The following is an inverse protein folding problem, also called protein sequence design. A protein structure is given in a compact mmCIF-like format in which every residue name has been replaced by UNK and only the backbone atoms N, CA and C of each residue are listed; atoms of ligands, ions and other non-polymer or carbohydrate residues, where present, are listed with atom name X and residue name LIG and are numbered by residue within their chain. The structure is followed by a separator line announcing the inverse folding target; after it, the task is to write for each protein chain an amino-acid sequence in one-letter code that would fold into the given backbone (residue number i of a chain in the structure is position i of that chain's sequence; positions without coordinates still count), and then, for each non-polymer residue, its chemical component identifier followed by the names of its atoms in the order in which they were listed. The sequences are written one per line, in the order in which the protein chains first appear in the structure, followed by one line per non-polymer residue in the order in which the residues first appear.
data_IF_231654863268
#
_entry.id   IF_231654863268
#
_cell.length_a   1.000
_cell.length_b   1.000
_cell.length_c   1.000
_cell.angle_alpha   90.00
_cell.angle_beta   90.00
_cell.angle_gamma   90.00
#
_symmetry.space_group_name_H-M   'P 1'
#
loop_
_entity.id
_entity.type
_entity.pdbx_description
1 polymer ?
#
# COMPACT_ATOMS: atom_id res chain seq x y z
N UNK A 1 -5.09 24.03 5.78
CA UNK A 1 -5.23 22.77 6.61
C UNK A 1 -6.58 22.78 7.14
N UNK A 2 -7.27 21.40 6.40
CA UNK A 2 -8.36 21.32 6.66
C UNK A 2 -8.47 20.59 8.06
N UNK A 3 -9.71 20.52 8.62
CA UNK A 3 -9.99 19.74 9.55
C UNK A 3 -9.06 17.90 9.61
N UNK A 4 -9.85 17.12 8.54
CA UNK A 4 -9.39 15.95 8.19
C UNK A 4 -7.93 16.13 8.12
N UNK A 5 -7.03 16.92 8.25
CA UNK A 5 -5.41 16.74 7.53
C UNK A 5 -5.27 17.04 8.87
N UNK A 6 -5.67 17.99 9.44
CA UNK A 6 -5.09 18.19 11.14
C UNK A 6 -5.31 16.37 11.90
N UNK A 7 -5.83 15.58 11.76
CA UNK A 7 -6.35 14.69 12.61
C UNK A 7 -5.21 13.68 12.17
N UNK A 8 -5.17 13.43 10.25
CA UNK A 8 -4.22 12.68 10.00
C UNK A 8 -2.58 12.71 10.81
N UNK A 9 -2.33 14.30 10.72
CA UNK A 9 -1.04 14.48 10.81
C UNK A 9 -0.69 14.08 12.25
N UNK A 10 -2.36 14.94 13.01
CA UNK A 10 -1.96 14.32 14.61
C UNK A 10 -2.05 13.17 14.91
N UNK A 11 -2.36 12.05 14.33
CA UNK A 11 -2.36 10.43 14.64
C UNK A 11 -0.58 10.26 13.58
N UNK A 12 -0.55 10.75 12.52
CA UNK A 12 1.06 10.21 12.17
C UNK A 12 1.69 10.57 13.44
N UNK A 13 1.69 11.63 13.51
CA UNK A 13 2.97 12.00 14.92
C UNK A 13 2.98 11.72 16.33
N UNK A 14 1.73 11.15 16.71
CA UNK A 14 1.75 10.32 17.50
C UNK A 14 1.85 8.58 17.59
N UNK A 15 2.00 7.98 16.23
CA UNK A 15 1.95 6.67 15.82
C UNK A 15 3.64 6.86 15.79
N UNK A 16 4.03 7.81 14.91
CA UNK A 16 5.36 7.58 15.19
C UNK A 16 6.49 7.90 16.38
N UNK A 17 6.27 8.93 17.64
CA UNK A 17 6.17 9.23 18.55
C UNK A 17 6.16 7.60 19.88
N UNK A 18 5.00 7.28 19.38
CA UNK A 18 4.79 6.09 20.66
C UNK A 18 5.32 5.02 19.94
N UNK A 19 5.40 4.64 19.08
CA UNK A 19 5.79 3.18 17.94
C UNK A 19 4.28 1.99 18.42
N UNK A 20 3.67 3.04 18.12
CA UNK A 20 1.86 2.36 18.20
C UNK A 20 1.24 3.31 17.72
N UNK A 21 0.00 2.11 16.78
CA UNK A 21 -1.30 3.01 16.07
C UNK A 21 -2.11 2.81 17.06
N UNK A 22 -1.92 2.25 18.43
CA UNK A 22 -3.03 2.34 19.51
C UNK A 22 -2.92 3.11 20.33
N UNK A 23 -2.99 4.52 19.54
CA UNK A 23 -3.96 5.68 19.91
C UNK A 23 -5.05 6.39 20.25
N UNK A 24 -4.89 7.16 21.58
CA UNK A 24 -6.74 7.18 21.78
C UNK A 24 -7.10 8.52 21.36
N UNK A 25 -8.46 7.91 20.47
CA UNK A 25 -9.04 9.62 20.05
C UNK A 25 -8.98 10.59 20.97
N UNK A 26 -8.68 10.36 22.10
CA UNK A 26 -8.53 12.07 23.24
C UNK A 26 -6.91 12.68 22.83
N UNK A 27 -6.07 11.52 22.66
CA UNK A 27 -5.03 12.16 22.18
C UNK A 27 -4.92 12.56 20.59
N UNK A 28 -5.67 12.17 20.04
CA UNK A 28 -5.14 12.71 18.12
C UNK A 28 -6.60 13.94 18.62
N UNK A 29 -7.34 13.75 19.13
CA UNK A 29 -8.32 15.22 19.49
C UNK A 29 -7.55 16.78 20.05
N UNK A 30 -6.79 16.27 21.24
CA UNK A 30 -6.28 17.17 21.78
C UNK A 30 -4.66 17.55 20.61
N UNK A 31 -4.12 16.35 20.01
CA UNK A 31 -2.55 16.77 19.51
C UNK A 31 -3.41 17.73 17.97
N UNK A 32 -4.41 17.48 17.74
CA UNK A 32 -5.26 17.76 16.47
C UNK A 32 -6.00 19.54 16.77
N UNK A 33 -5.90 19.73 18.03
CA UNK A 33 -6.57 20.67 18.30
C UNK A 33 -7.86 21.21 17.87
N UNK A 34 -9.20 20.02 18.28
CA UNK A 34 -10.20 19.97 17.72
C UNK A 34 -11.28 19.65 18.66
N UNK A 35 -12.10 19.60 18.56
CA UNK A 35 -13.32 18.43 19.45
C UNK A 35 -13.43 17.49 19.25
N UNK A 36 -13.97 16.70 19.63
CA UNK A 36 -13.86 15.17 19.55
C UNK A 36 -15.33 14.89 18.69
N UNK A 37 -16.25 15.86 18.48
CA UNK A 37 -17.74 16.08 17.66
C UNK A 37 -17.33 16.19 16.33
N UNK A 38 -15.90 17.23 15.89
CA UNK A 38 -15.27 17.25 14.68
C UNK A 38 -14.66 16.20 14.13
N UNK A 39 -13.86 14.83 15.31
CA UNK A 39 -13.38 14.20 15.14
C UNK A 39 -14.09 13.40 14.17
N UNK A 40 -15.56 12.51 15.25
CA UNK A 40 -16.19 11.36 14.93
C UNK A 40 -16.89 12.16 13.69
N UNK A 41 -16.51 13.00 13.16
CA UNK A 41 -17.56 13.63 11.52
C UNK A 41 -16.59 13.23 10.30
N UNK A 42 -15.65 12.68 10.85
CA UNK A 42 -14.86 12.09 9.98
C UNK A 42 -14.12 10.73 10.13
N UNK A 43 -14.13 10.56 11.20
CA UNK A 43 -13.64 9.13 11.15
C UNK A 43 -14.70 8.34 12.32
N UNK A 44 -14.94 6.86 12.23
CA UNK A 44 -15.25 6.29 13.16
C UNK A 44 -14.39 5.88 13.90
N UNK A 45 -13.32 5.91 13.93
CA UNK A 45 -12.21 5.29 14.50
C UNK A 45 -10.73 4.86 13.97
N UNK A 46 -9.72 5.07 14.91
CA UNK A 46 -8.29 4.98 14.36
C UNK A 46 -7.81 4.20 13.31
N UNK A 47 -8.27 3.17 12.78
CA UNK A 47 -8.02 2.20 12.08
C UNK A 47 -8.81 3.10 10.49
N UNK A 48 -9.93 3.69 10.58
CA UNK A 48 -9.88 4.27 9.46
C UNK A 48 -9.15 5.41 9.38
N UNK A 49 -8.84 5.93 10.19
CA UNK A 49 -7.63 7.30 9.76
C UNK A 49 -6.42 6.43 9.19
N UNK A 50 -6.25 5.06 9.34
CA UNK A 50 -4.84 4.53 9.05
C UNK A 50 -4.83 3.89 7.30
N UNK A 51 -6.12 3.89 7.22
CA UNK A 51 -7.06 3.00 5.79
C UNK A 51 -6.90 4.29 5.20
N UNK A 52 -7.09 5.22 5.45
CA UNK A 52 -7.86 6.89 4.49
C UNK A 52 -6.16 7.14 3.88
N UNK A 53 -5.16 7.24 5.25
CA UNK A 53 -3.59 7.55 4.92
C UNK A 53 -3.16 6.92 3.82
N UNK A 54 -3.22 5.31 3.58
CA UNK A 54 -2.69 4.72 3.25
C UNK A 54 -3.64 5.10 1.30
N UNK A 55 -4.73 5.28 1.00
CA UNK A 55 -5.71 5.20 -0.15
C UNK A 55 -5.07 7.35 -0.18
N UNK A 56 -5.09 7.88 0.45
CA UNK A 56 -4.82 8.92 0.13
C UNK A 56 -3.14 8.62 -0.82
N UNK A 57 -1.92 7.76 0.04
CA UNK A 57 -0.85 8.19 -0.14
C UNK A 57 -1.04 7.31 -1.90
N UNK A 58 -1.55 6.68 -1.82
CA UNK A 58 -1.53 5.58 -3.31
C UNK A 58 -2.03 6.65 -4.14
N UNK A 59 -3.52 7.06 -3.69
CA UNK A 59 -4.26 7.76 -4.88
C UNK A 59 -4.06 9.19 -5.49
N UNK A 60 -2.93 9.80 -5.02
CA UNK A 60 -2.65 11.10 -4.98
C UNK A 60 -1.06 10.73 -5.99
N UNK A 61 -0.67 9.57 -5.93
CA UNK A 61 0.51 8.84 -6.74
C UNK A 61 -0.06 8.54 -8.29
N UNK A 62 -1.28 7.69 -7.89
CA UNK A 62 -1.48 7.48 -9.10
C UNK A 62 -1.82 8.47 -10.26
N UNK A 63 -2.57 9.81 -9.57
CA UNK A 63 -3.30 10.91 -10.12
C UNK A 63 -1.79 11.27 -10.76
N UNK A 64 -0.93 11.77 -10.72
CA UNK A 64 0.12 12.35 -10.60
C UNK A 64 0.85 11.31 -11.69
N UNK A 65 0.84 10.54 -11.65
CA UNK A 65 1.35 9.52 -12.50
C UNK A 65 0.65 9.53 -13.82
N UNK A 66 -0.44 9.44 -13.76
CA UNK A 66 -1.27 9.48 -14.96
C UNK A 66 -1.17 10.97 -15.61
N UNK A 67 -1.15 11.96 -14.93
CA UNK A 67 -1.46 13.55 -15.41
C UNK A 67 0.19 13.69 -16.50
N UNK A 68 0.70 12.95 -15.61
CA UNK A 68 2.44 12.74 -16.56
C UNK A 68 2.92 12.22 -17.29
N UNK A 69 1.92 11.57 -17.81
CA UNK A 69 1.79 9.88 -18.60
C UNK A 69 3.07 9.28 -18.39
N UNK A 70 3.58 8.99 -17.18
CA UNK A 70 4.80 7.84 -16.73
C UNK A 70 4.98 6.63 -17.59
N UNK A 71 6.02 6.18 -17.80
CA UNK A 71 6.19 4.72 -18.32
C UNK A 71 5.34 4.02 -16.57
N UNK A 72 5.23 2.58 -17.44
CA UNK A 72 5.00 1.71 -16.41
C UNK A 72 5.71 1.41 -14.71
N UNK A 73 7.29 1.44 -15.85
CA UNK A 73 8.34 1.73 -14.63
C UNK A 73 8.70 3.01 -13.72
N UNK A 74 8.22 4.06 -13.92
CA UNK A 74 8.33 5.45 -13.37
C UNK A 74 7.08 5.40 -12.04
N UNK A 75 5.86 4.67 -12.98
CA UNK A 75 4.50 4.77 -12.20
C UNK A 75 4.96 3.69 -11.40
N UNK A 76 5.55 2.58 -11.29
CA UNK A 76 6.07 1.69 -10.13
C UNK A 76 6.87 2.15 -8.88
N UNK A 77 7.92 2.86 -9.28
CA UNK A 77 8.98 3.47 -8.42
C UNK A 77 8.26 4.47 -8.04
N UNK A 78 7.09 5.46 -8.78
CA UNK A 78 6.68 6.33 -7.51
C UNK A 78 5.68 6.03 -6.01
N UNK A 79 5.04 4.81 -7.08
CA UNK A 79 4.45 4.17 -6.05
C UNK A 79 5.76 3.97 -4.34
N UNK A 80 6.62 3.50 -5.12
CA UNK A 80 7.46 2.48 -3.91
C UNK A 80 7.89 3.85 -3.17
N UNK A 81 8.44 5.16 -4.19
CA UNK A 81 8.57 6.42 -3.15
C UNK A 81 7.81 6.90 -2.25
N UNK A 82 6.79 6.99 -2.71
CA UNK A 82 5.47 7.20 -1.76
C UNK A 82 5.45 6.41 -0.48
N UNK A 83 5.63 5.33 -0.69
CA UNK A 83 5.15 4.64 1.26
C UNK A 83 7.07 4.83 1.63
N UNK A 84 7.86 4.98 0.89
CA UNK A 84 9.45 5.33 1.13
C UNK A 84 9.69 6.15 2.01
N UNK A 85 8.72 7.51 1.35
CA UNK A 85 8.56 8.93 2.22
C UNK A 85 7.67 8.82 3.64
N UNK A 86 6.98 7.61 4.17
CA UNK A 86 6.02 7.70 5.11
C UNK A 86 6.30 6.37 5.65
N UNK A 87 7.49 6.38 5.61
CA UNK A 87 8.28 4.66 6.40
C UNK A 87 8.25 4.22 7.85
N UNK A 88 8.39 5.47 8.18
CA UNK A 88 8.52 6.06 9.96
C UNK A 88 6.66 5.25 10.16
N UNK A 89 5.88 6.05 9.75
CA UNK A 89 4.56 5.43 10.08
C UNK A 89 3.98 4.08 9.72
N UNK A 90 4.07 3.77 8.01
CA UNK A 90 3.67 2.30 7.76
C UNK A 90 4.68 1.47 8.61
N UNK A 91 5.82 1.09 9.20
CA UNK A 91 6.69 0.38 9.45
C UNK A 91 5.65 0.05 10.84
N UNK A 92 5.46 1.20 11.64
CA UNK A 92 4.57 1.03 12.97
C UNK A 92 3.71 0.38 12.75
N UNK A 93 2.63 1.19 12.08
CA UNK A 93 1.43 0.68 11.18
C UNK A 93 1.07 -1.03 11.03
N UNK A 94 2.49 -1.28 10.35
CA UNK A 94 2.15 -2.71 10.34
C UNK A 94 2.42 -4.00 11.30
N UNK A 95 3.25 -3.72 12.03
CA UNK A 95 3.39 -4.20 13.49
C UNK A 95 2.10 -4.38 14.11
N UNK A 96 1.62 -3.50 14.27
CA UNK A 96 0.19 -3.31 15.01
C UNK A 96 -0.70 -4.19 14.36
N UNK A 97 -0.84 -4.42 12.84
CA UNK A 97 -2.36 -5.12 12.64
C UNK A 97 -2.30 -6.50 12.47
N UNK A 98 -2.28 -6.75 13.74
CA UNK A 98 -2.81 -8.36 14.46
C UNK A 98 -3.60 -9.11 13.34
N UNK A 99 -4.66 -8.43 12.33
CA UNK A 99 -5.35 -9.07 11.95
C UNK A 99 -5.26 -9.38 10.31
N UNK A 100 -4.17 -8.54 9.98
CA UNK A 100 -3.60 -7.92 8.72
C UNK A 100 -5.17 -7.68 7.31
N UNK A 101 -5.77 -6.78 8.58
CA UNK A 101 -7.24 -6.30 8.42
C UNK A 101 -6.76 -4.97 7.37
N UNK A 102 -5.54 -4.15 7.05
CA UNK A 102 -5.28 -3.13 6.22
C UNK A 102 -4.57 -4.02 4.96
N UNK A 103 -3.91 -4.87 5.28
CA UNK A 103 -3.36 -5.73 3.98
C UNK A 103 -4.86 -6.32 3.24
N UNK A 104 -5.69 -6.72 4.02
CA UNK A 104 -6.73 -7.03 3.43
C UNK A 104 -8.00 -5.69 2.44
N UNK A 105 -7.62 -5.00 3.16
CA UNK A 105 -8.30 -3.30 2.20
C UNK A 105 -6.91 -3.11 1.59
N UNK A 106 -6.16 -3.35 1.39
CA UNK A 106 -4.98 -2.89 0.44
C UNK A 106 -5.40 -3.43 -1.24
N UNK A 107 -5.39 -4.99 -0.53
CA UNK A 107 -5.26 -5.84 -2.13
C UNK A 107 -6.99 -5.67 -2.76
N UNK A 108 -7.85 -5.77 -1.61
CA UNK A 108 -8.90 -5.17 -2.48
C UNK A 108 -9.05 -3.95 -3.16
N UNK A 109 -8.66 -3.13 -2.81
CA UNK A 109 -8.71 -1.70 -3.53
C UNK A 109 -7.58 -1.84 -4.72
N UNK A 110 -6.21 -2.48 -4.71
CA UNK A 110 -5.69 -3.05 -5.51
C UNK A 110 -6.38 -3.41 -6.56
N UNK A 111 -6.85 -4.61 -6.48
CA UNK A 111 -8.08 -5.46 -7.34
C UNK A 111 -8.72 -4.80 -8.03
N UNK A 112 -9.41 -3.63 -7.32
CA UNK A 112 -10.10 -2.85 -8.23
C UNK A 112 -9.84 -1.96 -9.34
N UNK A 113 -8.78 -1.67 -9.38
CA UNK A 113 -7.49 -0.70 -10.00
C UNK A 113 -7.23 -1.87 -11.13
N UNK A 114 -6.33 -3.17 -10.92
CA UNK A 114 -6.14 -3.90 -11.80
C UNK A 114 -7.16 -4.24 -12.48
N UNK A 115 -8.79 -4.45 -11.98
CA UNK A 115 -9.75 -4.92 -12.71
C UNK A 115 -9.85 -4.07 -13.88
N UNK A 116 -9.57 -2.59 -13.57
CA UNK A 116 -10.09 -2.00 -14.19
C UNK A 116 -8.89 -1.78 -15.52
N UNK A 117 -7.64 -1.35 -14.80
CA UNK A 117 -6.64 -1.75 -15.91
C UNK A 117 -6.95 -2.65 -17.33
N UNK A 118 -7.16 -3.69 -16.70
CA UNK A 118 -6.86 -5.50 -17.51
C UNK A 118 -8.40 -5.45 -18.20
N UNK A 119 -9.63 -4.80 -17.80
CA UNK A 119 -10.82 -5.23 -18.26
C UNK A 119 -11.22 -5.36 -20.02
N UNK A 120 -10.89 -4.62 -20.43
CA UNK A 120 -10.28 -4.17 -21.98
C UNK A 120 -9.56 -5.40 -23.19
N UNK A 121 -8.83 -6.20 -21.94
CA UNK A 121 -7.67 -7.06 -22.09
C UNK A 121 -8.60 -8.48 -21.68
N UNK A 122 -8.89 -8.43 -21.09
CA UNK A 122 -9.27 -9.73 -20.51
C UNK A 122 -11.14 -10.17 -20.04
N UNK A 123 -11.72 -10.02 -21.40
CA UNK A 123 -13.09 -10.12 -21.62
C UNK A 123 -13.60 -11.66 -20.58
N UNK A 124 -13.13 -12.76 -19.99
CA UNK A 124 -13.58 -13.26 -19.41
C UNK A 124 -13.40 -12.51 -17.33
N UNK A 125 -14.63 -12.43 -17.51
CA UNK A 125 -14.99 -11.76 -15.60
C UNK A 125 -14.23 -12.22 -15.13
N UNK A 126 -14.41 -14.05 -14.87
CA UNK A 126 -14.36 -15.48 -13.89
C UNK A 126 -12.57 -14.40 -13.97
N UNK A 127 -12.54 -14.50 -15.48
CA UNK A 127 -10.41 -14.99 -15.27
C UNK A 127 -9.95 -13.71 -15.23
N UNK A 128 -10.63 -12.61 -15.36
CA UNK A 128 -10.65 -11.03 -15.12
C UNK A 128 -10.08 -11.10 -13.01
N UNK A 129 -11.26 -11.60 -12.40
CA UNK A 129 -11.14 -11.15 -10.72
C UNK A 129 -9.88 -12.13 -10.53
N UNK A 130 -9.72 -13.43 -11.35
CA UNK A 130 -8.92 -14.41 -10.13
C UNK A 130 -7.25 -13.63 -10.73
N UNK A 131 -7.11 -12.76 -12.03
CA UNK A 131 -5.94 -12.35 -12.26
C UNK A 131 -5.51 -11.08 -11.70
N UNK A 132 -6.77 -10.06 -11.42
CA UNK A 132 -7.03 -9.24 -10.90
C UNK A 132 -5.77 -9.25 -9.01
N UNK A 133 -6.88 -10.07 -8.51
CA UNK A 133 -6.80 -10.32 -7.49
C UNK A 133 -5.31 -11.25 -7.05
N UNK A 134 -4.81 -11.92 -8.08
CA UNK A 134 -3.51 -12.08 -8.39
C UNK A 134 -2.02 -11.42 -7.93
N UNK A 135 -2.59 -10.35 -8.86
CA UNK A 135 -1.70 -8.98 -9.03
C UNK A 135 -1.81 -8.20 -7.76
N UNK A 136 -2.59 -7.92 -7.10
CA UNK A 136 -2.63 -7.21 -6.16
C UNK A 136 -2.08 -8.20 -4.79
N UNK A 137 -2.63 -9.42 -4.65
CA UNK A 137 -2.07 -9.55 -3.65
C UNK A 137 -0.49 -9.78 -3.91
N UNK A 138 0.10 -10.43 -4.98
CA UNK A 138 1.15 -10.13 -5.53
C UNK A 138 2.01 -8.96 -4.72
N UNK A 139 1.69 -7.83 -5.28
CA UNK A 139 2.20 -6.33 -4.65
C UNK A 139 2.26 -6.17 -3.11
N UNK A 140 1.22 -6.58 -2.60
CA UNK A 140 0.73 -6.21 -1.56
C UNK A 140 1.69 -7.00 -0.48
N UNK A 141 1.87 -8.43 -0.76
CA UNK A 141 2.61 -8.91 -0.21
C UNK A 141 4.62 -8.89 -0.05
N UNK A 142 4.54 -8.14 -1.33
CA UNK A 142 6.24 -7.57 -1.38
C UNK A 142 6.15 -6.77 -0.92
N UNK A 143 5.35 -6.01 -0.85
CA UNK A 143 5.31 -4.26 0.25
C UNK A 143 5.52 -4.83 1.45
N UNK A 144 4.53 -5.85 1.80
CA UNK A 144 4.41 -6.08 3.57
C UNK A 144 6.14 -6.33 3.91
N UNK A 145 6.37 -7.48 3.06
CA UNK A 145 7.83 -7.89 3.11
C UNK A 145 9.06 -7.13 3.24
N UNK A 146 8.60 -5.90 2.61
CA UNK A 146 9.63 -4.52 2.27
C UNK A 146 9.72 -3.81 3.47
N UNK A 147 8.39 -3.89 3.98
CA UNK A 147 8.03 -3.28 5.49
C UNK A 147 8.61 -3.22 6.61
N UNK A 148 7.82 -5.24 6.63
CA UNK A 148 8.63 -5.61 7.88
C UNK A 148 10.60 -5.63 8.13
N UNK A 149 11.17 -5.49 6.41
CA UNK A 149 12.39 -5.71 6.97
C UNK A 149 12.80 -4.16 7.27
N UNK A 150 11.62 -3.27 7.66
CA UNK A 150 12.37 -1.88 7.63
C UNK A 150 12.44 -0.90 6.40
N UNK A 151 12.38 -1.35 5.81
CA UNK A 151 12.50 -0.52 4.15
C UNK A 151 13.86 -0.45 3.57
N UNK A 152 14.70 -1.04 4.17
CA UNK A 152 15.58 -1.00 3.87
C UNK A 152 16.52 -0.68 2.43
N UNK A 153 15.99 -1.55 1.29
CA UNK A 153 16.45 -1.01 0.29
C UNK A 153 15.75 -0.16 -0.39
N UNK A 154 16.31 0.27 -1.31
CA UNK A 154 15.60 1.83 -2.16
C UNK A 154 14.61 1.69 -3.17
N UNK A 155 13.50 2.01 -3.13
CA UNK A 155 12.27 1.90 -4.16
C UNK A 155 12.59 2.13 -5.50
N UNK A 156 14.24 2.37 -5.95
CA UNK A 156 14.01 1.93 -7.29
C UNK A 156 14.65 -0.17 -7.37
N UNK A 157 15.31 -0.33 -6.45
CA UNK A 157 15.48 -1.45 -6.18
C UNK A 157 14.11 -2.56 -6.15
N UNK A 158 13.09 -1.60 -5.45
CA UNK A 158 12.08 -2.29 -5.22
C UNK A 158 11.22 -2.74 -6.64
N UNK A 159 11.66 -1.35 -7.94
CA UNK A 159 10.95 -1.43 -8.45
C UNK A 159 11.62 -2.57 -9.85
N UNK A 160 12.83 -2.87 -9.76
CA UNK A 160 13.36 -3.80 -10.10
C UNK A 160 12.91 -5.00 -10.02
N UNK A 161 13.35 -5.55 -8.40
CA UNK A 161 12.52 -6.91 -8.26
C UNK A 161 11.01 -7.12 -8.84
N UNK A 162 10.12 -6.05 -8.78
CA UNK A 162 8.78 -5.80 -8.84
C UNK A 162 8.48 -6.40 -10.41
N UNK A 163 9.68 -5.72 -11.48
CA UNK A 163 9.69 -5.85 -13.47
C UNK A 163 10.07 -7.30 -13.34
N UNK A 164 11.32 -7.06 -12.98
CA UNK A 164 11.74 -8.74 -12.76
C UNK A 164 11.05 -10.19 -12.44
N UNK A 165 10.16 -10.05 -11.69
CA UNK A 165 9.28 -10.59 -11.45
C UNK A 165 8.25 -11.26 -12.61
N UNK A 166 7.44 -10.25 -13.62
CA UNK A 166 7.43 -10.30 -14.41
C UNK A 166 7.80 -11.05 -15.99
N UNK A 167 9.44 -10.57 -16.17
CA UNK A 167 10.25 -10.68 -17.18
C UNK A 167 10.77 -12.17 -17.37
N UNK A 168 10.73 -12.76 -16.10
CA UNK A 168 11.77 -13.90 -15.61
C UNK A 168 10.90 -15.26 -15.47
N UNK A 169 9.35 -14.70 -15.88
CA UNK A 169 8.35 -15.83 -15.45
C UNK A 169 8.38 -17.15 -16.24
N UNK A 170 8.88 -16.67 -17.68
CA UNK A 170 9.60 -18.02 -18.88
C UNK A 170 10.54 -18.47 -18.46
N UNK A 171 11.89 -17.80 -18.17
CA UNK A 171 13.25 -18.70 -18.04
C UNK A 171 12.99 -19.36 -16.90
N UNK A 172 12.07 -18.69 -15.81
CA UNK A 172 12.12 -19.60 -14.68
C UNK A 172 11.44 -21.24 -14.64
N UNK A 173 10.87 -21.19 -15.50
CA UNK A 173 9.99 -22.02 -15.86
C UNK A 173 10.58 -23.18 -16.49
N UNK A 174 11.27 -22.66 -17.88
CA UNK A 174 12.28 -23.17 -18.48
C UNK A 174 13.69 -23.48 -17.75
N UNK A 175 14.09 -23.26 -16.50
CA UNK A 175 15.31 -23.75 -15.86
C UNK A 175 14.41 -24.53 -14.63
N UNK A 176 13.47 -24.85 -14.39
CA UNK A 176 12.90 -25.41 -13.47
C UNK A 176 12.61 -26.83 -14.25
N UNK A 177 11.87 -26.96 -15.70
CA UNK A 177 11.74 -28.20 -16.10
C UNK A 177 13.14 -28.89 -16.48
N UNK A 178 13.96 -28.12 -16.93
CA UNK A 178 15.36 -28.23 -16.70
C UNK A 178 15.99 -29.06 -15.88
N UNK A 179 15.52 -28.59 -14.83
CA UNK A 179 16.78 -28.98 -13.63
C UNK A 179 15.95 -30.58 -13.32
N UNK A 180 16.76 -31.59 -13.15
CA UNK A 180 16.52 -32.68 -12.43
C UNK A 180 16.14 -32.47 -11.43
N UNK A 181 15.18 -31.94 -10.32
CA UNK A 181 15.15 -32.08 -9.22
C UNK A 181 15.20 -33.23 -8.17
N UNK A 182 16.51 -33.15 -7.79
CA UNK A 182 17.07 -34.17 -6.67
C UNK A 182 16.22 -33.57 -5.23
N UNK A 183 14.27 -33.50 -5.35
CA UNK A 183 13.58 -33.20 -3.80
C UNK A 183 13.65 -34.68 -3.50
#
# INVERSE_FOLDING_TARGET
MTTKEKIKDAFIASVIEKQTVKISDKDIVRRAKISRRSFYNYYADRQSITEDIYIETIESTIKECFDKKMTTEMFITEIYKAFFKNKNFFIVAIKDDEQNSLFDTIIERNQIVFSYLYKDIIQDQIKLDYLSYKYASTQVMLLKKWLNNGMVESPEFMTEVYLDSHKNYENMHESIINKKTNW
#
